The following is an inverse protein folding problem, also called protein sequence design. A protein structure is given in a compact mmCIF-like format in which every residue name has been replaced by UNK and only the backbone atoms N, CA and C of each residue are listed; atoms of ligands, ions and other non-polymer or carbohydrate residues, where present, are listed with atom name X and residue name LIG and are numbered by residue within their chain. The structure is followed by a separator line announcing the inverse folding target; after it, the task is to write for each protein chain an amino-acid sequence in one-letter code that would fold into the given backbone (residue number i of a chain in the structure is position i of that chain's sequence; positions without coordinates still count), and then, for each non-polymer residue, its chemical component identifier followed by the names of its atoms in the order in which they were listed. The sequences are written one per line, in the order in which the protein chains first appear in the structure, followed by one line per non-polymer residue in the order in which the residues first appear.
data_IF_200269786598
#
_entry.id   IF_200269786598
#
_cell.length_a   1.000
_cell.length_b   1.000
_cell.length_c   1.000
_cell.angle_alpha   90.00
_cell.angle_beta   90.00
_cell.angle_gamma   90.00
#
_symmetry.space_group_name_H-M   'P 1'
#
loop_
_entity.id
_entity.type
_entity.pdbx_description
1 polymer ?
#
# COMPACT_ATOMS: atom_id res chain seq x y z
N UNK A 1 -85.55 3.64 -12.69
CA UNK A 1 -86.83 3.03 -11.31
C UNK A 1 -86.69 1.78 -11.64
N UNK A 2 -86.34 0.72 -11.00
CA UNK A 2 -85.36 1.00 -9.02
C UNK A 2 -85.67 -0.45 -8.73
N UNK A 3 -84.59 -1.13 -8.03
CA UNK A 3 -84.57 -1.86 -6.83
C UNK A 3 -84.88 -3.53 -7.66
N UNK A 4 -84.86 -4.46 -6.83
CA UNK A 4 -84.50 -5.25 -5.72
C UNK A 4 -83.65 -6.12 -6.06
N UNK A 5 -83.00 -6.65 -4.51
CA UNK A 5 -82.38 -7.95 -3.88
C UNK A 5 -82.97 -9.44 -3.63
N UNK A 6 -82.18 -10.17 -3.33
CA UNK A 6 -82.56 -11.87 -3.01
C UNK A 6 -83.74 -12.29 -3.33
N UNK A 7 -82.96 -13.67 -3.48
CA UNK A 7 -83.47 -15.41 -3.06
C UNK A 7 -84.47 -15.75 -3.18
N UNK A 8 -84.97 -17.07 -3.68
CA UNK A 8 -84.29 -18.25 -3.01
C UNK A 8 -85.58 -19.55 -2.79
N UNK A 9 -85.17 -20.28 -2.68
CA UNK A 9 -85.74 -22.04 -2.33
C UNK A 9 -86.43 -22.70 -3.71
N UNK A 10 -85.54 -23.87 -3.80
CA UNK A 10 -85.97 -25.32 -3.26
C UNK A 10 -87.21 -25.74 -3.60
N UNK A 11 -87.69 -27.28 -4.26
CA UNK A 11 -86.68 -28.79 -3.60
C UNK A 11 -87.03 -29.25 -5.61
N UNK A 12 -86.48 -30.86 -5.59
CA UNK A 12 -86.18 -31.70 -4.63
C UNK A 12 -84.96 -32.83 -5.23
N UNK A 13 -84.08 -33.75 -4.72
CA UNK A 13 -84.00 -34.72 -3.99
C UNK A 13 -84.42 -35.70 -5.00
N UNK A 14 -84.14 -37.07 -5.27
CA UNK A 14 -83.01 -37.74 -4.20
C UNK A 14 -82.62 -39.28 -5.06
N UNK A 15 -81.14 -39.74 -5.15
CA UNK A 15 -80.24 -40.32 -3.91
C UNK A 15 -79.03 -40.42 -4.90
N UNK A 16 -77.93 -40.68 -4.39
CA UNK A 16 -77.23 -42.18 -3.27
C UNK A 16 -75.91 -41.94 -3.10
N UNK A 17 -75.78 -42.85 -1.88
CA UNK A 17 -74.37 -43.23 -1.32
C UNK A 17 -73.13 -43.79 -2.36
N UNK A 18 -71.50 -43.75 -1.63
CA UNK A 18 -71.23 -44.12 -0.39
C UNK A 18 -69.86 -43.80 -0.78
N UNK A 19 -68.90 -43.56 1.00
CA UNK A 19 -67.86 -43.65 1.36
C UNK A 19 -66.36 -43.50 0.60
N UNK A 20 -65.14 -43.47 0.98
CA UNK A 20 -64.54 -42.84 2.27
C UNK A 20 -63.05 -42.06 2.29
N UNK A 21 -62.37 -42.02 2.98
CA UNK A 21 -60.98 -41.65 3.37
C UNK A 21 -59.98 -42.40 3.99
N UNK A 22 -58.63 -42.71 4.39
CA UNK A 22 -57.67 -41.56 4.81
C UNK A 22 -55.98 -41.19 4.42
N UNK A 23 -55.11 -40.34 5.11
CA UNK A 23 -54.34 -39.79 5.45
C UNK A 23 -52.77 -40.75 5.52
N UNK A 24 -51.79 -39.91 5.15
CA UNK A 24 -50.67 -39.39 5.98
C UNK A 24 -49.08 -40.22 6.30
N UNK A 25 -48.28 -39.81 5.64
CA UNK A 25 -46.95 -39.57 6.61
C UNK A 25 -45.72 -40.66 6.49
N UNK A 26 -44.43 -39.84 6.85
CA UNK A 26 -43.10 -40.28 7.15
C UNK A 26 -42.17 -40.89 6.23
N UNK A 27 -40.80 -40.43 6.78
CA UNK A 27 -39.16 -40.71 6.33
C UNK A 27 -38.67 -42.04 6.69
N UNK A 28 -37.71 -42.05 5.84
CA UNK A 28 -36.64 -42.96 6.22
C UNK A 28 -35.62 -42.98 5.17
N UNK A 29 -34.37 -42.46 5.49
CA UNK A 29 -32.78 -43.27 5.51
C UNK A 29 -32.16 -44.09 4.24
N UNK A 30 -31.02 -43.91 4.31
CA UNK A 30 -29.71 -44.79 3.20
C UNK A 30 -29.96 -46.13 3.40
N UNK A 31 -29.03 -46.90 2.39
CA UNK A 31 -27.88 -47.62 2.67
C UNK A 31 -26.91 -47.00 1.74
N UNK A 32 -25.55 -47.29 2.16
CA UNK A 32 -24.44 -47.26 1.26
C UNK A 32 -23.74 -48.39 0.71
N UNK A 33 -23.26 -47.92 -0.41
CA UNK A 33 -22.18 -48.69 -1.41
C UNK A 33 -21.55 -48.33 -2.33
N UNK A 34 -20.54 -48.16 -2.95
CA UNK A 34 -19.38 -48.55 -2.50
C UNK A 34 -18.31 -49.58 -3.18
N UNK A 35 -18.77 -50.16 -4.81
CA UNK A 35 -17.56 -50.83 -5.32
C UNK A 35 -17.58 -50.05 -6.49
N UNK A 36 -16.21 -49.92 -7.17
CA UNK A 36 -15.10 -50.44 -7.72
C UNK A 36 -14.90 -51.12 -8.89
N UNK A 37 -14.23 -51.30 -10.09
CA UNK A 37 -13.67 -52.10 -11.30
C UNK A 37 -14.32 -50.81 -12.35
N UNK A 38 -13.23 -50.33 -13.37
CA UNK A 38 -12.64 -50.52 -14.19
C UNK A 38 -13.36 -51.48 -15.65
N UNK A 39 -13.39 -50.80 -16.29
CA UNK A 39 -13.55 -51.13 -17.77
C UNK A 39 -13.82 -50.24 -18.90
N UNK A 40 -12.33 -49.97 -19.49
CA UNK A 40 -11.90 -50.10 -20.48
C UNK A 40 -12.46 -50.44 -21.86
N UNK A 41 -12.66 -49.10 -21.99
CA UNK A 41 -13.20 -48.64 -23.96
C UNK A 41 -12.17 -48.06 -24.55
N UNK A 42 -10.77 -48.73 -25.42
CA UNK A 42 -10.02 -47.86 -26.00
C UNK A 42 -10.81 -47.56 -27.31
N UNK A 43 -10.48 -46.06 -28.13
CA UNK A 43 -11.07 -45.91 -29.22
C UNK A 43 -9.40 -45.10 -29.22
N UNK A 44 -9.36 -44.96 -30.39
CA UNK A 44 -7.83 -44.72 -30.80
C UNK A 44 -7.14 -43.73 -31.53
N UNK A 45 -6.62 -42.71 -31.14
CA UNK A 45 -5.65 -41.80 -31.86
C UNK A 45 -6.08 -41.11 -33.09
N UNK A 46 -6.80 -39.81 -33.24
CA UNK A 46 -6.34 -38.83 -34.37
C UNK A 46 -5.87 -38.09 -33.64
N UNK A 47 -4.00 -37.55 -34.20
CA UNK A 47 -3.54 -36.67 -33.46
C UNK A 47 -3.74 -35.07 -33.93
N UNK A 48 -3.94 -34.18 -33.00
CA UNK A 48 -3.83 -32.41 -33.41
C UNK A 48 -2.76 -32.02 -32.41
N UNK A 49 -1.75 -31.97 -32.89
CA UNK A 49 -0.45 -31.60 -31.42
C UNK A 49 -0.87 -30.25 -31.15
N UNK A 50 -1.15 -29.96 -29.92
CA UNK A 50 -1.08 -29.18 -29.55
C UNK A 50 -0.23 -29.11 -28.16
N UNK A 51 1.16 -28.43 -28.24
CA UNK A 51 1.65 -28.31 -26.88
C UNK A 51 1.84 -27.72 -26.13
N UNK A 52 1.28 -28.66 -24.95
CA UNK A 52 1.11 -28.23 -23.77
C UNK A 52 2.29 -27.33 -22.81
N UNK A 53 2.77 -26.35 -23.19
CA UNK A 53 3.19 -25.65 -21.94
C UNK A 53 2.85 -26.07 -20.72
N UNK A 54 3.41 -26.74 -20.14
CA UNK A 54 2.67 -26.78 -18.40
C UNK A 54 4.10 -25.84 -17.57
N UNK A 55 2.84 -24.44 -18.06
CA UNK A 55 3.45 -23.15 -17.39
C UNK A 55 3.06 -23.76 -15.61
N UNK A 56 4.24 -24.32 -14.74
CA UNK A 56 3.81 -24.48 -13.61
C UNK A 56 3.14 -23.08 -13.17
N UNK A 57 2.53 -22.86 -13.36
CA UNK A 57 1.84 -21.68 -12.32
C UNK A 57 1.59 -21.47 -10.95
N UNK A 58 2.56 -21.10 -10.67
CA UNK A 58 2.61 -20.97 -9.10
C UNK A 58 1.66 -20.12 -8.36
N UNK A 59 1.12 -20.64 -7.69
CA UNK A 59 -0.36 -20.18 -7.71
C UNK A 59 -0.11 -19.03 -6.52
N UNK A 60 -0.16 -18.02 -7.29
CA UNK A 60 -0.23 -16.45 -6.64
C UNK A 60 -1.04 -16.32 -5.42
N UNK A 61 -0.24 -16.02 -4.01
CA UNK A 61 -1.05 -15.69 -3.42
C UNK A 61 -1.69 -14.29 -3.73
N UNK A 62 -3.38 -14.07 -3.44
CA UNK A 62 -4.00 -13.30 -3.83
C UNK A 62 -3.60 -11.78 -3.08
N UNK A 63 -4.27 -10.87 -2.95
CA UNK A 63 -4.46 -9.48 -2.15
C UNK A 63 -5.87 -10.11 -1.20
N UNK A 64 -6.97 -10.47 -1.97
CA UNK A 64 -8.01 -10.92 -1.52
C UNK A 64 -8.04 -11.73 -0.69
N UNK A 65 -8.11 -11.76 0.99
CA UNK A 65 -7.79 -12.82 2.26
C UNK A 65 -6.58 -13.33 3.11
N UNK A 66 -5.52 -12.13 2.48
CA UNK A 66 -4.47 -12.09 3.19
C UNK A 66 -4.46 -10.98 4.62
N UNK A 67 -3.60 -11.22 5.17
CA UNK A 67 -3.35 -10.08 5.78
C UNK A 67 -3.31 -8.68 5.94
N UNK A 68 -3.99 -7.69 5.84
CA UNK A 68 -4.15 -6.41 5.45
C UNK A 68 -2.31 -6.03 5.35
N UNK A 69 -1.61 -5.58 6.07
CA UNK A 69 -0.23 -5.08 5.19
C UNK A 69 0.23 -6.38 4.63
N UNK A 70 0.11 -7.53 4.91
CA UNK A 70 0.29 -8.25 3.07
C UNK A 70 0.15 -8.09 2.00
N UNK A 71 -1.39 -7.89 2.31
CA UNK A 71 -2.47 -6.67 1.03
C UNK A 71 -1.84 -5.81 -0.10
N UNK A 72 -1.76 -4.95 1.49
CA UNK A 72 -0.69 -3.70 1.13
C UNK A 72 0.71 -3.84 0.73
N UNK A 73 1.63 -4.79 0.82
CA UNK A 73 2.95 -5.07 0.44
C UNK A 73 2.57 -6.00 -0.81
N UNK A 74 1.84 -6.37 -1.35
CA UNK A 74 1.31 -6.62 -2.72
C UNK A 74 0.82 -6.33 -3.85
N UNK A 75 -0.20 -4.78 -3.01
CA UNK A 75 -1.10 -3.89 -4.28
C UNK A 75 -0.99 -2.50 -3.54
N UNK A 76 0.56 -1.93 -3.37
CA UNK A 76 0.12 -0.52 -2.46
C UNK A 76 0.23 0.77 -3.50
N UNK A 77 -0.72 1.66 -2.65
CA UNK A 77 -1.43 2.93 -3.00
C UNK A 77 -0.02 3.92 -3.09
N UNK A 78 1.38 4.10 -2.47
CA UNK A 78 2.28 4.74 -2.69
C UNK A 78 1.94 6.01 -2.02
N UNK A 79 0.69 7.06 -2.41
CA UNK A 79 0.21 8.19 -1.99
C UNK A 79 -0.14 8.54 -0.15
N UNK A 80 1.14 7.67 0.84
CA UNK A 80 0.79 7.69 2.01
C UNK A 80 -0.60 6.74 2.76
N UNK A 81 -1.48 6.94 2.45
CA UNK A 81 -2.63 5.88 2.10
C UNK A 81 -2.33 4.09 2.52
N UNK A 82 -2.07 3.48 3.57
CA UNK A 82 -1.76 2.09 3.84
C UNK A 82 -3.06 1.80 3.50
N UNK A 83 -3.49 1.55 2.09
CA UNK A 83 -4.35 0.15 2.04
C UNK A 83 -4.18 0.31 0.02
N UNK A 84 -4.18 -1.48 0.14
CA UNK A 84 -4.64 -2.01 -1.36
C UNK A 84 -4.70 -0.77 -2.39
N UNK A 85 -4.28 -0.60 -3.60
CA UNK A 85 -4.92 0.27 -4.40
C UNK A 85 -6.24 -0.02 -4.87
N UNK A 86 -6.17 -1.38 -5.40
CA UNK A 86 -7.38 -1.82 -6.02
C UNK A 86 -8.93 -1.97 -5.00
N UNK A 87 -8.79 -2.01 -3.63
CA UNK A 87 -9.37 -1.65 -3.12
C UNK A 87 -9.87 0.16 -2.78
N UNK A 88 -9.03 1.01 -2.90
CA UNK A 88 -9.28 2.11 -3.24
C UNK A 88 -9.59 2.44 -4.41
N UNK A 89 -9.61 1.70 -5.50
CA UNK A 89 -9.84 2.15 -7.13
C UNK A 89 -11.91 1.97 -6.95
N UNK A 90 -12.10 0.47 -6.16
CA UNK A 90 -13.07 0.10 -6.05
C UNK A 90 -13.76 1.46 -5.10
N UNK A 91 -13.48 1.71 -4.24
CA UNK A 91 -14.08 2.95 -3.54
C UNK A 91 -14.22 4.01 -4.18
N UNK A 92 -13.12 4.88 -4.35
CA UNK A 92 -13.00 5.90 -5.27
C UNK A 92 -14.38 5.97 -6.50
N UNK A 93 -14.13 4.49 -7.36
CA UNK A 93 -15.03 4.02 -8.43
C UNK A 93 -16.73 4.79 -7.71
N UNK A 94 -16.65 4.40 -6.77
CA UNK A 94 -17.96 4.21 -6.22
C UNK A 94 -19.08 5.76 -5.57
N UNK A 95 -17.79 6.38 -5.05
CA UNK A 95 -17.94 8.14 -4.77
C UNK A 95 -17.87 8.80 -5.91
N UNK A 96 -17.15 8.46 -7.07
CA UNK A 96 -17.12 9.42 -8.30
C UNK A 96 -18.76 8.50 -9.14
N UNK A 97 -19.07 7.89 -9.06
CA UNK A 97 -20.11 7.08 -9.81
C UNK A 97 -21.34 6.18 -8.93
N UNK A 98 -21.19 6.35 -8.02
CA UNK A 98 -22.05 5.23 -7.41
C UNK A 98 -23.04 5.83 -6.26
N UNK A 99 -22.62 7.47 -5.62
CA UNK A 99 -23.19 7.92 -4.65
C UNK A 99 -24.71 8.01 -4.76
N UNK A 100 -25.26 8.22 -5.70
CA UNK A 100 -26.50 8.71 -6.49
C UNK A 100 -27.17 7.20 -6.85
N UNK A 101 -26.92 5.94 -6.96
CA UNK A 101 -26.99 4.73 -8.26
C UNK A 101 -28.04 3.95 -6.37
N UNK A 102 -29.42 3.52 -6.86
CA UNK A 102 -30.12 2.85 -6.16
C UNK A 102 -29.57 1.68 -5.69
N UNK A 103 -29.79 1.38 -4.20
CA UNK A 103 -29.69 0.44 -3.87
C UNK A 103 -27.66 -0.01 -3.58
N UNK A 104 -27.19 0.90 -3.79
CA UNK A 104 -25.76 0.92 -3.95
C UNK A 104 -25.52 -0.22 -2.42
N UNK A 105 -24.54 -0.57 -2.70
CA UNK A 105 -24.17 -1.97 -1.44
C UNK A 105 -25.40 -3.05 -1.40
N UNK A 106 -26.44 -2.88 -1.15
CA UNK A 106 -27.33 -3.72 -1.68
C UNK A 106 -27.68 -4.74 -2.43
N UNK A 107 -27.50 -4.06 -3.63
CA UNK A 107 -28.03 -4.94 -4.96
C UNK A 107 -26.21 -5.68 -4.95
N UNK A 108 -26.64 -6.67 -5.95
CA UNK A 108 -25.28 -7.14 -6.15
C UNK A 108 -24.78 -8.00 -7.72
N UNK A 109 -24.27 -7.49 -8.17
CA UNK A 109 -23.34 -7.89 -9.54
C UNK A 109 -23.58 -8.73 -10.31
N UNK A 110 -23.58 -9.58 -10.75
CA UNK A 110 -23.11 -11.21 -11.08
C UNK A 110 -22.16 -11.54 -10.80
N UNK A 111 -22.09 -12.96 -9.93
CA UNK A 111 -21.02 -13.56 -9.67
C UNK A 111 -19.63 -13.75 -10.59
N UNK A 112 -20.10 -14.72 -11.96
CA UNK A 112 -19.03 -14.48 -12.44
C UNK A 112 -17.91 -13.05 -12.50
N UNK A 113 -18.75 -12.10 -12.80
CA UNK A 113 -17.72 -10.68 -13.12
C UNK A 113 -17.61 -10.14 -12.03
N UNK A 114 -17.93 -10.57 -10.61
CA UNK A 114 -17.07 -10.39 -9.52
C UNK A 114 -16.47 -11.18 -8.91
N UNK A 115 -16.50 -12.22 -9.38
CA UNK A 115 -15.12 -13.37 -10.12
C UNK A 115 -14.28 -12.56 -10.87
N UNK A 116 -14.18 -12.36 -11.28
CA UNK A 116 -13.02 -11.50 -12.60
C UNK A 116 -12.29 -10.58 -12.17
N UNK A 117 -13.07 -9.66 -11.55
CA UNK A 117 -12.36 -8.31 -10.88
C UNK A 117 -12.13 -9.03 -9.63
N UNK A 118 -11.93 -10.23 -8.79
CA UNK A 118 -11.34 -10.43 -7.40
C UNK A 118 -9.92 -10.98 -8.06
N UNK A 119 -10.11 -11.83 -9.62
CA UNK A 119 -8.49 -12.39 -10.10
C UNK A 119 -7.80 -11.43 -10.50
N UNK A 120 -8.31 -10.07 -11.10
CA UNK A 120 -7.67 -9.22 -11.88
C UNK A 120 -7.22 -8.51 -10.27
N UNK A 121 -7.91 -8.04 -9.76
CA UNK A 121 -7.19 -7.19 -7.98
C UNK A 121 -6.14 -8.39 -7.88
N UNK A 122 -6.54 -9.65 -7.21
CA UNK A 122 -5.12 -10.83 -6.95
C UNK A 122 -3.80 -10.81 -8.03
N UNK A 123 -4.19 -10.64 -9.28
CA UNK A 123 -3.08 -10.23 -10.18
C UNK A 123 -2.31 -8.45 -10.15
N UNK A 124 -2.76 -7.84 -9.49
CA UNK A 124 -2.64 -6.55 -9.88
C UNK A 124 -2.39 -6.11 -11.33
N UNK A 125 -3.77 -6.41 -11.88
CA UNK A 125 -4.41 -6.51 -12.80
C UNK A 125 -5.09 -4.85 -13.33
N UNK A 126 -5.25 -4.23 -14.19
CA UNK A 126 -6.22 -3.18 -14.43
C UNK A 126 -7.63 -3.18 -14.19
N UNK A 127 -8.08 -3.08 -13.12
CA UNK A 127 -9.55 -2.83 -12.47
C UNK A 127 -10.12 -1.97 -13.20
N UNK A 128 -11.23 -2.42 -14.42
CA UNK A 128 -12.12 -1.82 -15.28
C UNK A 128 -13.63 -2.40 -14.59
N UNK A 129 -14.65 -1.24 -14.41
CA UNK A 129 -15.68 -1.68 -13.55
C UNK A 129 -16.95 -0.97 -14.78
N UNK A 130 -17.75 -1.87 -15.10
CA UNK A 130 -18.93 -1.63 -15.82
C UNK A 130 -20.17 -0.38 -15.02
N UNK A 131 -20.35 -1.09 -13.86
CA UNK A 131 -21.08 -0.20 -12.76
C UNK A 131 -20.63 0.12 -11.51
N UNK A 132 -21.61 1.05 -10.97
CA UNK A 132 -21.00 1.17 -9.19
C UNK A 132 -21.42 -0.15 -7.86
N UNK A 133 -22.40 -1.00 -8.83
CA UNK A 133 -22.49 -2.45 -7.95
C UNK A 133 -21.84 -3.76 -8.34
N UNK A 134 -20.44 -3.23 -8.77
CA UNK A 134 -19.36 -4.12 -9.60
C UNK A 134 -18.96 -3.39 -8.29
N UNK A 135 -18.35 -2.03 -8.37
CA UNK A 135 -16.94 -1.81 -7.49
C UNK A 135 -17.41 -1.79 -6.25
N UNK A 136 -18.80 -1.62 -6.00
CA UNK A 136 -19.42 -1.55 -4.32
C UNK A 136 -19.49 -3.52 -4.51
N UNK A 137 -19.30 -4.19 -5.24
CA UNK A 137 -19.55 -5.60 -4.71
C UNK A 137 -18.03 -6.18 -4.72
N UNK A 138 -17.23 -5.57 -5.27
CA UNK A 138 -15.29 -6.07 -5.22
C UNK A 138 -15.52 -5.79 -3.36
N UNK A 139 -15.67 -3.86 -3.30
CA UNK A 139 -15.45 -3.73 -1.90
C UNK A 139 -16.26 -4.81 -0.83
N UNK A 140 -17.37 -5.37 -1.29
CA UNK A 140 -18.32 -6.32 -0.07
C UNK A 140 -17.34 -7.27 0.10
N UNK A 141 -16.45 -8.01 -0.94
CA UNK A 141 -15.99 -9.04 -0.95
C UNK A 141 -14.59 -9.00 -0.31
N UNK A 142 -13.99 -7.85 -0.62
CA UNK A 142 -12.82 -7.53 0.62
C UNK A 142 -12.25 -7.73 1.37
N UNK A 143 -13.71 -6.99 1.95
CA UNK A 143 -13.96 -6.71 3.33
C UNK A 143 -14.66 -8.13 3.91
N UNK A 144 -14.97 -8.74 3.04
CA UNK A 144 -15.83 -10.47 3.60
C UNK A 144 -14.57 -11.69 3.91
N UNK A 145 -13.78 -11.16 3.65
CA UNK A 145 -12.25 -12.37 2.81
C UNK A 145 -11.25 -11.97 3.97
N UNK A 146 -11.28 -11.06 4.80
CA UNK A 146 -10.04 -10.12 5.90
C UNK A 146 -10.19 -11.36 6.76
N UNK A 147 -8.76 -11.81 7.68
CA UNK A 147 -9.24 -11.91 8.53
C UNK A 147 -9.94 -11.73 10.14
N UNK A 148 -10.75 -12.48 10.19
CA UNK A 148 -11.35 -12.08 12.01
C UNK A 148 -10.81 -12.04 12.51
N UNK A 149 -10.92 -11.70 13.71
CA UNK A 149 -12.00 -10.71 14.37
C UNK A 149 -11.02 -9.25 13.47
N UNK A 150 -12.30 -8.81 12.47
CA UNK A 150 -11.49 -7.00 12.06
C UNK A 150 -12.11 -5.79 12.98
N UNK A 151 -12.48 -6.18 14.20
CA UNK A 151 -12.39 -5.09 15.16
C UNK A 151 -11.92 -5.89 16.29
N UNK A 152 -10.62 -4.71 17.19
CA UNK A 152 -10.24 -5.85 18.31
C UNK A 152 -11.11 -5.93 19.49
N UNK A 153 -11.11 -7.06 19.88
CA UNK A 153 -12.33 -7.21 21.09
C UNK A 153 -12.80 -6.36 22.34
N UNK A 154 -11.30 -5.56 22.62
CA UNK A 154 -11.40 -4.99 23.80
C UNK A 154 -12.10 -3.34 22.93
N UNK A 155 -12.16 -3.09 22.08
CA UNK A 155 -13.00 -2.19 20.83
C UNK A 155 -14.20 -2.53 20.69
N UNK A 156 -14.85 -3.65 20.70
CA UNK A 156 -16.48 -3.91 20.42
C UNK A 156 -16.27 -4.04 22.22
N UNK A 157 -16.30 -4.50 23.04
CA UNK A 157 -16.52 -3.97 24.26
C UNK A 157 -16.42 -2.61 24.91
N UNK A 158 -15.78 -2.25 24.69
CA UNK A 158 -15.64 -0.41 24.76
C UNK A 158 -17.09 0.27 23.71
N UNK A 159 -17.05 0.26 22.33
CA UNK A 159 -18.20 0.10 21.98
C UNK A 159 -19.61 -0.10 22.55
N UNK A 160 -19.93 -1.60 23.31
CA UNK A 160 -20.94 -1.93 23.62
C UNK A 160 -21.54 -1.21 25.18
N UNK A 161 -20.57 -0.40 25.56
CA UNK A 161 -20.83 0.59 26.75
C UNK A 161 -21.47 1.68 26.38
N UNK A 162 -21.64 1.72 24.59
CA UNK A 162 -22.51 3.22 24.49
C UNK A 162 -23.82 3.21 24.76
N UNK A 163 -24.73 4.26 25.58
CA UNK A 163 -26.37 3.89 25.50
C UNK A 163 -26.41 5.12 24.64
N UNK A 164 -26.20 5.68 23.62
CA UNK A 164 -26.77 7.06 23.51
C UNK A 164 -27.76 6.65 22.28
N UNK A 165 -28.71 7.20 21.85
CA UNK A 165 -29.66 7.87 20.46
C UNK A 165 -28.73 8.26 19.07
N UNK A 166 -28.28 7.20 18.66
CA UNK A 166 -27.46 6.78 17.46
C UNK A 166 -27.73 7.62 16.43
N UNK A 167 -28.97 8.79 16.45
CA UNK A 167 -29.25 9.48 15.75
C UNK A 167 -28.57 10.80 15.51
N UNK A 168 -28.09 10.76 16.95
CA UNK A 168 -27.71 12.24 17.22
C UNK A 168 -26.17 12.24 17.59
N UNK A 169 -25.60 11.23 17.33
CA UNK A 169 -24.07 11.12 17.32
C UNK A 169 -23.91 10.45 19.39
N UNK A 170 -22.72 10.18 18.99
CA UNK A 170 -22.54 9.64 20.76
C UNK A 170 -21.56 10.85 21.92
N UNK A 171 -22.40 11.40 22.30
CA UNK A 171 -22.29 12.17 23.58
C UNK A 171 -21.72 11.62 24.79
N UNK A 172 -21.84 10.30 25.12
CA UNK A 172 -21.39 9.90 26.30
C UNK A 172 -20.06 9.99 27.02
N UNK A 173 -19.26 10.45 25.63
CA UNK A 173 -17.81 9.73 25.46
C UNK A 173 -17.06 8.33 24.98
N UNK A 174 -18.06 7.40 24.78
CA UNK A 174 -17.28 6.25 24.39
C UNK A 174 -16.79 6.48 23.47
N UNK A 175 -17.07 7.41 22.53
CA UNK A 175 -16.58 7.37 21.07
C UNK A 175 -15.17 8.05 21.01
N UNK A 176 -14.87 9.28 22.19
CA UNK A 176 -13.65 9.60 22.80
C UNK A 176 -12.80 8.60 22.90
N UNK A 177 -13.33 7.83 24.09
CA UNK A 177 -12.14 6.41 24.46
C UNK A 177 -12.58 5.43 23.02
N UNK A 178 -13.02 5.06 22.44
CA UNK A 178 -13.18 4.80 20.91
C UNK A 178 -12.02 5.40 19.77
N UNK A 179 -11.92 6.61 19.92
CA UNK A 179 -10.99 7.52 19.27
C UNK A 179 -9.35 6.81 19.83
N UNK A 180 -9.78 7.14 21.20
CA UNK A 180 -7.89 6.80 21.76
C UNK A 180 -7.33 5.32 21.32
N UNK A 181 -8.70 3.87 21.41
CA UNK A 181 -8.26 2.48 21.51
C UNK A 181 -7.22 3.11 19.96
N UNK A 182 -8.54 3.20 19.27
CA UNK A 182 -8.09 3.36 17.82
C UNK A 182 -6.83 3.68 17.20
N UNK A 183 -6.22 4.50 18.07
CA UNK A 183 -4.79 5.48 17.58
C UNK A 183 -3.54 4.39 18.05
N UNK A 184 -4.27 3.00 19.26
CA UNK A 184 -3.09 2.03 19.16
C UNK A 184 -3.48 0.92 18.33
N UNK A 185 -4.01 0.68 17.71
CA UNK A 185 -4.58 -0.08 16.61
C UNK A 185 -3.28 0.12 15.05
N UNK A 186 -3.08 -1.20 14.59
CA UNK A 186 -2.32 -0.71 12.93
C UNK A 186 -2.19 0.56 12.43
N UNK A 187 -1.56 1.02 11.75
CA UNK A 187 -1.94 2.41 10.95
C UNK A 187 -3.03 1.96 9.68
N UNK A 188 -2.16 0.76 9.17
CA UNK A 188 -3.06 0.07 7.88
C UNK A 188 -4.72 -0.32 7.98
N UNK A 189 -5.31 -0.88 9.28
CA UNK A 189 -6.27 -1.40 9.84
C UNK A 189 -7.50 0.46 10.48
N UNK A 190 -6.41 1.12 11.06
CA UNK A 190 -7.00 2.40 11.51
C UNK A 190 -7.05 3.06 10.06
N UNK A 191 -6.95 3.07 9.25
CA UNK A 191 -6.90 3.79 8.07
C UNK A 191 -8.09 2.89 6.65
N UNK A 192 -8.27 1.52 6.79
CA UNK A 192 -9.26 0.57 6.70
C UNK A 192 -10.45 1.01 7.45
N UNK A 193 -11.42 1.25 8.85
CA UNK A 193 -11.83 1.49 9.25
C UNK A 193 -12.65 3.10 8.73
N UNK A 194 -11.38 4.03 8.79
CA UNK A 194 -11.56 5.12 8.36
C UNK A 194 -12.01 5.35 6.95
N UNK A 195 -11.60 4.39 6.17
CA UNK A 195 -12.06 4.47 4.35
C UNK A 195 -13.47 4.19 4.25
N UNK A 196 -13.78 2.66 5.14
CA UNK A 196 -15.41 2.08 5.14
C UNK A 196 -15.98 3.17 5.79
N UNK A 197 -16.09 3.60 6.66
CA UNK A 197 -16.74 4.84 7.42
C UNK A 197 -17.06 5.99 7.08
N UNK A 198 -16.15 6.66 6.44
CA UNK A 198 -16.24 7.79 5.83
C UNK A 198 -17.21 7.99 4.55
N UNK A 199 -16.41 6.71 3.75
CA UNK A 199 -17.39 6.28 2.43
C UNK A 199 -18.96 6.10 2.89
N UNK A 200 -19.13 5.62 3.47
CA UNK A 200 -20.43 5.11 4.02
C UNK A 200 -21.14 6.33 4.48
N UNK A 201 -20.45 7.28 5.30
CA UNK A 201 -21.24 8.32 5.54
C UNK A 201 -21.78 8.85 4.09
N UNK A 202 -20.72 8.86 2.91
CA UNK A 202 -20.86 9.10 1.53
C UNK A 202 -22.08 8.86 1.00
N UNK A 203 -22.14 7.83 1.05
CA UNK A 203 -23.56 6.86 0.44
C UNK A 203 -24.63 7.30 1.19
N UNK A 204 -24.81 7.21 2.74
CA UNK A 204 -25.58 7.67 3.44
C UNK A 204 -26.39 9.46 3.45
N UNK A 205 -25.94 10.47 3.19
CA UNK A 205 -25.68 11.55 2.84
C UNK A 205 -26.75 11.56 1.24
N UNK A 206 -26.75 10.42 0.62
CA UNK A 206 -27.20 10.87 -0.88
C UNK A 206 -28.41 9.59 -0.58
N UNK A 207 -28.97 9.27 0.68
CA UNK A 207 -29.73 8.33 0.88
C UNK A 207 -31.42 8.58 -0.12
N UNK A 208 -31.88 10.39 0.02
CA UNK A 208 -32.61 10.52 -0.95
C UNK A 208 -32.43 10.09 -2.89
N UNK A 209 -31.23 10.08 -2.99
CA UNK A 209 -31.80 9.54 -4.40
C UNK A 209 -31.60 7.95 -4.24
N UNK A 210 -30.10 7.53 -3.71
CA UNK A 210 -29.72 6.02 -3.31
C UNK A 210 -31.05 4.86 -2.58
N UNK A 211 -31.29 5.22 -1.78
CA UNK A 211 -32.14 4.88 -0.81
C UNK A 211 -31.47 3.81 -0.01
N UNK A 212 -30.37 4.65 1.02
CA UNK A 212 -29.62 3.94 1.34
C UNK A 212 -28.98 4.45 2.47
N UNK A 213 -30.26 4.70 3.63
CA UNK A 213 -29.55 5.34 4.82
C UNK A 213 -29.02 4.21 5.93
N UNK A 214 -29.04 4.96 7.17
CA UNK A 214 -27.90 4.38 8.62
C UNK A 214 -28.14 3.09 9.01
N UNK A 215 -29.50 2.78 8.77
CA UNK A 215 -30.32 1.69 8.79
C UNK A 215 -29.88 -0.08 8.03
N UNK A 216 -30.18 1.05 6.71
CA UNK A 216 -30.16 -0.15 5.30
C UNK A 216 -28.31 -0.36 5.55
N UNK A 217 -27.63 0.32 5.69
CA UNK A 217 -25.94 0.53 5.09
C UNK A 217 -25.63 -0.26 6.55
N UNK A 218 -25.62 0.34 7.77
CA UNK A 218 -25.13 -0.29 8.96
C UNK A 218 -25.42 -1.92 9.01
N UNK A 219 -26.63 -2.31 8.63
CA UNK A 219 -27.25 -3.91 8.81
C UNK A 219 -25.98 -4.75 7.89
N UNK A 220 -26.39 -3.74 6.46
CA UNK A 220 -25.16 -4.62 5.25
C UNK A 220 -23.83 -4.82 6.16
N UNK A 221 -22.97 -3.72 6.56
CA UNK A 221 -21.82 -3.16 7.30
C UNK A 221 -21.65 -4.33 8.55
N UNK A 222 -22.49 -4.68 8.78
CA UNK A 222 -22.29 -5.83 9.87
C UNK A 222 -22.18 -7.29 9.90
N UNK A 223 -22.98 -7.50 8.50
CA UNK A 223 -22.88 -8.73 7.90
C UNK A 223 -21.47 -8.94 6.73
N UNK A 224 -20.88 -7.62 6.57
CA UNK A 224 -19.69 -7.62 5.75
C UNK A 224 -18.44 -7.82 6.28
N UNK A 225 -18.54 -6.88 7.71
CA UNK A 225 -16.70 -6.38 8.62
C UNK A 225 -17.24 -7.78 9.75
N UNK A 226 -18.04 -8.85 10.26
CA UNK A 226 -18.41 -9.58 11.38
C UNK A 226 -18.16 -8.78 12.27
N UNK A 227 -19.09 -7.96 13.12
CA UNK A 227 -18.97 -6.87 13.86
C UNK A 227 -20.63 -6.78 14.44
N UNK A 228 -20.65 -6.18 15.95
CA UNK A 228 -21.85 -6.09 16.29
C UNK A 228 -22.24 -4.73 16.25
N UNK A 229 -23.89 -4.84 15.73
CA UNK A 229 -24.12 -3.70 15.07
C UNK A 229 -24.17 -2.19 16.03
N UNK A 230 -24.37 -2.37 16.95
CA UNK A 230 -24.03 -1.24 17.84
C UNK A 230 -22.52 -0.54 17.95
N UNK A 231 -21.51 -1.30 17.88
CA UNK A 231 -20.11 -0.82 17.46
C UNK A 231 -19.96 -0.53 16.05
N UNK A 232 -21.02 -0.87 14.77
CA UNK A 232 -21.51 -0.47 13.78
C UNK A 232 -21.84 0.95 13.30
N UNK A 233 -22.86 1.03 13.67
CA UNK A 233 -23.37 2.25 14.23
C UNK A 233 -22.46 3.35 14.40
N UNK A 234 -21.64 2.90 15.72
CA UNK A 234 -20.89 3.86 16.03
C UNK A 234 -19.58 4.49 15.91
N UNK A 235 -19.21 3.45 14.71
CA UNK A 235 -18.24 4.09 13.57
C UNK A 235 -19.17 4.57 12.47
N UNK A 236 -20.09 4.32 12.11
CA UNK A 236 -20.59 4.75 11.19
C UNK A 236 -21.09 6.25 11.14
N UNK A 237 -21.81 6.52 13.02
CA UNK A 237 -22.70 7.86 12.88
C UNK A 237 -21.03 8.94 13.31
N UNK A 238 -20.08 8.83 13.96
CA UNK A 238 -19.10 8.92 14.40
C UNK A 238 -17.59 8.82 13.73
N UNK A 239 -17.59 8.52 12.29
CA UNK A 239 -16.32 8.32 11.58
C UNK A 239 -15.44 9.91 11.33
N UNK A 240 -16.85 11.04 10.51
CA UNK A 240 -16.80 12.22 10.45
C UNK A 240 -17.85 13.26 10.57
N UNK A 241 -17.89 14.27 10.71
CA UNK A 241 -19.34 15.38 11.09
C UNK A 241 -19.84 15.54 9.83
N UNK A 242 -19.78 14.44 8.81
CA UNK A 242 -20.17 14.88 7.65
C UNK A 242 -21.98 14.42 7.39
N UNK A 243 -22.21 13.85 8.30
CA UNK A 243 -23.35 13.18 8.75
C UNK A 243 -24.38 14.41 9.65
N UNK A 244 -23.87 15.86 9.42
CA UNK A 244 -24.64 16.66 9.98
C UNK A 244 -24.89 16.68 11.63
N UNK A 245 -23.78 16.16 12.32
CA UNK A 245 -23.82 16.01 13.68
C UNK A 245 -23.32 16.82 14.22
N UNK A 246 -24.13 17.17 15.48
CA UNK A 246 -23.45 18.76 16.34
C UNK A 246 -21.90 18.63 17.06
N UNK A 247 -21.11 18.99 16.11
CA UNK A 247 -19.51 19.33 16.34
C UNK A 247 -18.92 19.34 17.78
N UNK A 248 -19.95 20.06 18.62
CA UNK A 248 -19.22 20.72 20.07
C UNK A 248 -19.71 19.49 21.00
N UNK A 249 -20.75 18.73 20.82
CA UNK A 249 -21.27 17.50 21.46
C UNK A 249 -20.24 16.07 21.38
N UNK A 250 -20.10 15.92 20.31
CA UNK A 250 -19.73 14.64 19.38
C UNK A 250 -18.04 14.24 19.12
N UNK A 251 -17.63 13.47 19.45
CA UNK A 251 -16.09 13.08 19.13
C UNK A 251 -16.06 12.29 17.99
N UNK A 252 -15.35 12.56 16.56
CA UNK A 252 -15.43 11.86 15.59
C UNK A 252 -14.16 10.85 15.51
N UNK A 253 -14.08 9.88 14.84
CA UNK A 253 -12.81 9.16 15.62
C UNK A 253 -12.22 8.81 14.76
N UNK A 254 -12.16 9.50 13.20
CA UNK A 254 -11.08 9.87 12.23
C UNK A 254 -10.92 10.74 11.76
N UNK A 255 -11.47 12.02 12.65
CA UNK A 255 -11.12 12.94 11.81
C UNK A 255 -9.76 14.04 11.55
N UNK A 256 -8.87 12.96 12.05
CA UNK A 256 -7.37 12.86 11.87
C UNK A 256 -7.12 12.66 10.74
N UNK A 257 -7.95 11.63 10.03
CA UNK A 257 -7.29 10.57 8.91
C UNK A 257 -7.91 11.68 7.57
N UNK A 258 -6.42 11.64 6.88
CA UNK A 258 -7.87 12.09 4.83
C UNK A 258 -8.06 10.95 4.23
N UNK A 259 -9.23 11.07 4.11
CA UNK A 259 -9.87 10.59 2.81
C UNK A 259 -9.59 11.27 1.72
N UNK A 260 -9.03 11.15 0.36
CA UNK A 260 -8.48 11.24 -0.83
C UNK A 260 -8.69 10.22 -1.92
N UNK A 261 -9.30 10.35 -2.91
CA UNK A 261 -9.05 10.04 -4.09
C UNK A 261 -7.39 8.65 -4.45
N UNK A 262 -7.46 7.83 -5.05
CA UNK A 262 -5.92 7.38 -5.19
C UNK A 262 -5.52 8.31 -6.22
N UNK A 263 -3.83 8.37 -5.96
CA UNK A 263 -3.17 8.82 -6.90
C UNK A 263 -1.70 7.73 -6.96
N UNK A 264 -1.97 7.04 -7.86
CA UNK A 264 -0.84 5.91 -8.31
C UNK A 264 0.34 7.03 -8.99
N UNK A 265 1.83 6.60 -9.19
CA UNK A 265 2.67 7.33 -9.98
C UNK A 265 2.42 6.84 -11.68
N UNK A 266 2.62 8.21 -12.19
CA UNK A 266 2.29 8.09 -13.29
C UNK A 266 3.25 7.42 -14.10
N UNK A 267 2.79 7.08 -15.48
CA UNK A 267 3.66 6.49 -16.62
C UNK A 267 4.86 7.06 -16.94
N UNK A 268 5.70 6.78 -17.80
CA UNK A 268 6.64 7.41 -18.65
C UNK A 268 6.11 8.59 -19.37
N UNK A 269 5.30 7.93 -20.40
CA UNK A 269 4.29 8.74 -21.48
C UNK A 269 3.52 9.74 -20.96
N UNK A 270 2.59 9.45 -19.92
CA UNK A 270 1.98 10.26 -19.36
C UNK A 270 2.75 11.33 -18.43
N UNK A 271 4.02 11.47 -18.02
CA UNK A 271 5.02 12.13 -17.94
C UNK A 271 5.63 13.12 -18.80
N UNK A 272 6.18 13.04 -19.63
CA UNK A 272 6.37 13.57 -21.44
C UNK A 272 5.10 14.64 -21.53
N UNK A 273 4.18 14.06 -21.58
CA UNK A 273 2.94 15.03 -21.89
C UNK A 273 2.30 16.03 -20.89
N UNK A 274 2.73 15.41 -19.49
CA UNK A 274 2.22 16.54 -18.85
C UNK A 274 3.39 17.87 -18.23
N UNK A 275 2.80 18.73 -19.08
CA UNK A 275 3.50 20.49 -19.17
C UNK A 275 2.76 21.14 -17.44
N UNK A 276 3.03 20.16 -16.57
CA UNK A 276 2.79 21.43 -15.29
C UNK A 276 4.00 22.02 -14.88
N UNK A 277 3.79 23.25 -14.64
CA UNK A 277 4.63 23.82 -13.90
C UNK A 277 4.68 24.56 -12.53
N UNK A 278 3.87 23.36 -11.95
CA UNK A 278 3.93 23.84 -10.65
C UNK A 278 4.85 22.48 -9.77
N UNK A 279 5.56 23.10 -9.22
CA UNK A 279 6.45 23.19 -8.67
C UNK A 279 6.11 21.86 -7.21
N UNK A 280 4.69 21.94 -6.64
CA UNK A 280 4.55 21.17 -5.30
C UNK A 280 3.69 20.38 -6.47
N UNK A 281 2.80 20.03 -7.29
CA UNK A 281 2.65 18.76 -8.01
C UNK A 281 4.38 18.31 -8.60
N UNK A 282 5.04 18.73 -9.42
CA UNK A 282 6.29 17.92 -9.76
C UNK A 282 6.63 16.85 -8.34
N UNK A 283 6.91 17.87 -7.19
CA UNK A 283 7.45 17.32 -5.99
C UNK A 283 6.73 15.95 -5.30
N UNK A 284 5.16 16.48 -5.46
CA UNK A 284 4.76 15.46 -4.97
C UNK A 284 4.46 13.89 -5.98
N UNK A 285 4.56 14.42 -7.45
CA UNK A 285 4.54 13.10 -8.30
C UNK A 285 6.00 12.18 -7.82
N UNK A 286 6.82 13.18 -7.77
CA UNK A 286 8.76 12.43 -7.52
C UNK A 286 8.39 11.68 -6.32
N UNK A 287 7.79 12.30 -5.41
CA UNK A 287 7.62 11.05 -3.90
C UNK A 287 6.72 9.93 -4.56
N UNK A 288 5.81 9.71 -5.54
CA UNK A 288 5.37 8.38 -5.85
C UNK A 288 6.41 8.11 -6.41
N UNK A 289 7.12 8.47 -7.28
CA UNK A 289 7.99 8.07 -8.15
C UNK A 289 9.48 7.06 -7.31
N UNK A 290 9.29 8.04 -6.51
CA UNK A 290 10.72 6.98 -5.39
C UNK A 290 10.15 6.25 -4.24
N UNK A 291 8.79 6.58 -3.90
CA UNK A 291 8.37 4.90 -3.37
C UNK A 291 8.09 3.50 -4.03
N UNK A 292 7.73 3.62 -5.92
CA UNK A 292 7.99 2.79 -6.91
C UNK A 292 8.98 2.45 -6.97
N UNK A 293 9.97 2.83 -7.13
CA UNK A 293 11.42 2.61 -7.22
C UNK A 293 11.87 1.67 -5.95
N UNK A 294 11.70 2.60 -4.53
CA UNK A 294 12.10 1.68 -3.39
C UNK A 294 11.41 0.17 -3.44
N UNK A 295 10.19 0.10 -3.34
CA UNK A 295 9.41 -0.57 -3.69
C UNK A 295 9.71 -2.50 -4.79
N UNK A 296 9.71 -1.63 -5.72
CA UNK A 296 10.46 -2.61 -6.69
C UNK A 296 11.73 -3.01 -6.38
N UNK A 297 12.47 -2.28 -5.90
CA UNK A 297 14.28 -2.51 -5.33
C UNK A 297 13.81 -3.68 -4.18
N UNK A 298 13.25 -3.72 -3.14
CA UNK A 298 12.91 -4.08 -2.06
C UNK A 298 12.39 -6.03 -3.06
N UNK A 299 11.34 -5.72 -4.16
CA UNK A 299 10.85 -6.99 -4.50
C UNK A 299 12.39 -7.65 -5.30
N UNK A 300 12.89 -7.07 -6.24
CA UNK A 300 13.96 -7.79 -7.28
C UNK A 300 15.12 -8.19 -5.98
N UNK A 301 15.39 -7.51 -4.65
CA UNK A 301 16.37 -7.78 -3.40
C UNK A 301 15.72 -9.48 -3.04
N UNK A 302 14.73 -9.22 -2.56
CA UNK A 302 13.96 -10.07 -2.00
C UNK A 302 13.88 -11.48 -2.74
N UNK A 303 13.49 -11.52 -4.14
CA UNK A 303 13.60 -12.42 -5.02
C UNK A 303 14.90 -12.90 -5.38
N UNK A 304 15.76 -12.19 -5.74
CA UNK A 304 17.30 -12.23 -5.78
C UNK A 304 17.97 -13.00 -4.55
N UNK A 305 17.60 -12.79 -3.21
CA UNK A 305 18.21 -13.48 -1.99
C UNK A 305 17.41 -14.80 -1.90
N UNK A 306 16.21 -14.81 -2.13
CA UNK A 306 15.50 -16.21 -2.18
C UNK A 306 16.25 -17.19 -3.52
N UNK A 307 16.78 -17.07 -4.16
CA UNK A 307 16.98 -17.43 -5.57
C UNK A 307 15.52 -17.84 -6.31
N UNK A 308 14.83 -16.81 -6.30
CA UNK A 308 13.39 -16.99 -6.88
C UNK A 308 13.24 -16.29 -8.59
N UNK A 309 12.71 -16.72 -9.67
CA UNK A 309 12.47 -16.24 -10.46
C UNK A 309 11.73 -14.97 -10.33
N UNK A 310 12.26 -13.86 -10.93
CA UNK A 310 11.62 -12.61 -10.87
C UNK A 310 10.35 -12.74 -11.87
N UNK A 311 9.35 -11.97 -11.47
CA UNK A 311 8.03 -11.75 -12.42
C UNK A 311 8.60 -10.69 -14.07
N UNK A 312 7.78 -11.88 -15.18
CA UNK A 312 7.99 -10.92 -16.04
C UNK A 312 7.80 -9.39 -15.99
N UNK A 313 8.46 -9.21 -16.98
CA UNK A 313 8.29 -7.57 -17.24
C UNK A 313 8.66 -6.56 -15.35
N UNK A 314 9.16 -6.77 -14.54
CA UNK A 314 9.53 -6.29 -13.30
C UNK A 314 10.89 -5.47 -13.15
N UNK A 315 11.81 -5.84 -13.79
CA UNK A 315 12.73 -4.70 -13.91
C UNK A 315 12.82 -3.95 -15.18
N UNK A 316 11.64 -4.11 -15.97
CA UNK A 316 11.48 -3.24 -17.01
C UNK A 316 10.68 -1.72 -16.40
N UNK A 317 9.56 -2.27 -15.58
CA UNK A 317 8.66 -1.41 -14.29
C UNK A 317 9.55 -0.90 -13.65
N UNK A 318 10.67 -1.19 -13.50
CA UNK A 318 11.88 -0.88 -12.65
C UNK A 318 12.60 0.74 -13.27
N UNK A 319 13.25 0.20 -14.20
CA UNK A 319 13.83 1.13 -15.37
C UNK A 319 12.91 1.83 -15.94
N UNK A 320 11.34 1.85 -16.36
CA UNK A 320 10.70 3.14 -16.32
C UNK A 320 10.22 3.74 -15.84
N UNK A 321 10.25 3.56 -14.14
CA UNK A 321 9.91 4.04 -12.92
C UNK A 321 11.09 5.04 -12.55
N UNK A 322 12.42 4.71 -12.93
CA UNK A 322 13.48 5.31 -12.80
C UNK A 322 14.03 6.40 -13.64
N UNK A 323 13.39 6.17 -14.98
CA UNK A 323 13.34 6.74 -16.31
C UNK A 323 12.25 8.18 -16.09
N UNK A 324 10.99 7.85 -15.40
CA UNK A 324 9.64 8.82 -15.07
C UNK A 324 10.62 9.65 -13.86
N UNK A 325 11.70 9.33 -12.98
CA UNK A 325 12.25 9.78 -11.50
C UNK A 325 13.23 10.93 -12.65
N UNK A 326 14.04 10.71 -13.17
CA UNK A 326 15.13 11.18 -14.26
C UNK A 326 13.96 12.20 -15.23
N UNK A 327 12.80 12.36 -15.75
CA UNK A 327 12.58 13.51 -16.09
C UNK A 327 11.98 14.33 -15.11
N UNK A 328 11.34 13.85 -14.37
CA UNK A 328 10.65 14.90 -13.17
C UNK A 328 12.24 15.93 -12.49
N UNK A 329 13.11 15.07 -12.09
CA UNK A 329 14.43 15.80 -11.59
C UNK A 329 14.90 16.63 -12.45
N UNK A 330 15.00 16.64 -13.90
CA UNK A 330 15.35 17.51 -14.55
C UNK A 330 14.30 18.57 -15.23
N UNK A 331 12.81 17.87 -15.14
CA UNK A 331 11.80 19.58 -14.90
C UNK A 331 12.36 20.17 -13.70
N UNK A 332 12.10 19.72 -12.43
CA UNK A 332 12.60 20.28 -11.22
C UNK A 332 13.35 21.71 -11.24
N UNK A 333 14.91 20.81 -12.16
CA UNK A 333 16.34 21.51 -12.05
C UNK A 333 16.19 22.71 -13.22
N UNK A 334 15.08 22.47 -14.23
CA UNK A 334 14.75 23.89 -15.21
C UNK A 334 13.68 24.79 -14.45
N UNK A 335 12.69 24.24 -13.68
CA UNK A 335 11.83 25.13 -13.17
C UNK A 335 12.86 26.03 -11.96
N UNK A 336 13.79 25.36 -11.59
CA UNK A 336 14.85 26.31 -10.09
C UNK A 336 15.50 27.15 -11.10
N UNK A 337 15.84 26.86 -12.38
CA UNK A 337 16.22 27.27 -13.29
C UNK A 337 15.95 28.80 -13.43
N UNK A 338 14.72 28.78 -13.75
CA UNK A 338 13.95 30.18 -14.03
C UNK A 338 13.70 31.19 -12.93
N UNK A 339 13.30 29.81 -11.66
CA UNK A 339 13.48 30.73 -10.05
C UNK A 339 14.40 31.59 -9.63
N UNK A 340 15.24 30.91 -9.62
CA UNK A 340 16.66 31.37 -9.59
C UNK A 340 17.26 32.71 -10.43
N UNK A 341 16.83 32.69 -12.03
CA UNK A 341 16.91 33.96 -12.92
C UNK A 341 15.97 34.88 -12.36
N UNK A 342 14.85 35.03 -11.57
CA UNK A 342 14.35 35.74 -10.84
C UNK A 342 14.91 36.05 -9.73
N UNK A 343 15.52 35.41 -8.97
CA UNK A 343 16.64 35.64 -7.37
C UNK A 343 17.51 36.79 -7.50
N UNK A 344 17.65 37.57 -6.51
CA UNK A 344 19.50 38.51 -6.43
C UNK A 344 20.50 37.27 -6.86
N UNK A 345 21.52 38.64 -7.28
CA UNK A 345 22.52 38.22 -8.35
C UNK A 345 23.45 37.48 -7.25
N UNK A 346 23.66 37.38 -5.93
CA UNK A 346 24.33 36.38 -4.35
C UNK A 346 24.26 34.89 -4.58
N UNK A 347 22.71 34.69 -4.74
CA UNK A 347 22.48 33.06 -4.66
C UNK A 347 22.52 32.38 -5.72
N UNK A 348 22.80 33.22 -6.76
CA UNK A 348 22.73 32.89 -8.10
C UNK A 348 24.45 32.51 -8.31
N UNK A 349 25.53 33.08 -7.85
CA UNK A 349 26.54 32.42 -7.58
C UNK A 349 27.17 30.73 -6.95
N UNK A 350 25.59 30.92 -5.26
CA UNK A 350 26.14 29.87 -5.23
C UNK A 350 25.63 28.16 -5.23
N UNK A 351 24.44 28.71 -6.10
CA UNK A 351 23.93 27.60 -6.76
C UNK A 351 25.20 27.43 -7.99
N UNK A 352 25.87 27.64 -8.50
CA UNK A 352 26.53 27.51 -9.63
C UNK A 352 27.93 26.64 -8.65
N UNK A 353 28.18 27.12 -7.67
CA UNK A 353 29.35 26.42 -7.02
C UNK A 353 28.61 25.17 -6.29
N UNK A 354 27.60 24.96 -6.01
CA UNK A 354 26.90 23.63 -5.63
C UNK A 354 26.51 23.13 -6.43
N UNK A 355 26.17 23.54 -7.49
CA UNK A 355 26.35 22.39 -9.03
C UNK A 355 27.70 21.52 -9.42
N UNK A 356 28.46 22.32 -9.10
CA UNK A 356 30.14 21.94 -9.41
C UNK A 356 30.19 20.71 -8.39
N UNK A 357 30.14 21.13 -6.80
CA UNK A 357 30.30 20.13 -6.18
C UNK A 357 29.81 18.61 -6.15
N UNK A 358 27.80 19.05 -6.67
CA UNK A 358 27.52 17.71 -6.67
C UNK A 358 27.67 16.83 -8.02
N UNK A 359 27.91 17.52 -9.38
CA UNK A 359 29.06 16.66 -10.16
C UNK A 359 30.19 16.22 -9.69
N UNK A 360 31.00 17.06 -9.09
CA UNK A 360 32.21 15.99 -8.27
C UNK A 360 31.87 15.17 -7.53
N UNK A 361 31.06 14.97 -6.45
CA UNK A 361 30.50 13.87 -5.93
C UNK A 361 30.10 12.95 -6.60
N UNK A 362 29.43 13.26 -7.67
CA UNK A 362 28.46 11.98 -8.91
C UNK A 362 30.17 11.63 -9.17
N UNK A 363 31.36 12.16 -9.42
CA UNK A 363 32.43 11.75 -10.21
C UNK A 363 32.87 10.47 -9.46
N UNK A 364 33.29 11.26 -8.16
CA UNK A 364 33.86 10.20 -7.12
C UNK A 364 33.10 9.42 -6.66
N UNK A 365 31.69 9.40 -6.59
CA UNK A 365 30.94 8.05 -6.37
C UNK A 365 30.87 7.14 -7.53
N UNK A 366 31.05 7.95 -9.06
CA UNK A 366 31.25 6.67 -9.94
C UNK A 366 32.34 5.83 -9.94
N UNK A 367 33.54 6.41 -9.52
CA UNK A 367 34.76 6.05 -9.49
C UNK A 367 34.84 4.99 -8.21
N UNK A 368 34.15 5.45 -6.84
CA UNK A 368 34.20 4.36 -6.02
C UNK A 368 33.29 3.12 -5.86
N UNK A 369 32.20 2.85 -7.40
CA UNK A 369 31.99 2.45 -7.66
C UNK A 369 32.43 0.91 -8.72
N UNK A 370 33.22 1.35 -9.42
CA UNK A 370 34.18 0.68 -10.24
C UNK A 370 35.30 0.33 -9.47
N UNK A 371 35.44 0.72 -8.68
CA UNK A 371 36.44 0.44 -7.40
C UNK A 371 36.26 -0.76 -7.03
N UNK A 372 35.37 -0.27 -6.48
CA UNK A 372 34.08 -1.84 -5.27
C UNK A 372 34.01 -2.88 -6.46
N UNK A 373 33.76 -2.50 -7.52
CA UNK A 373 33.21 -3.83 -8.81
C UNK A 373 34.14 -4.26 -8.65
N UNK A 374 35.88 -3.91 -9.19
CA UNK A 374 36.84 -4.26 -9.20
C UNK A 374 37.53 -5.13 -8.08
N UNK A 375 37.16 -4.19 -7.02
CA UNK A 375 37.66 -5.09 -5.57
C UNK A 375 37.02 -6.44 -5.45
N UNK A 376 35.39 -6.46 -5.50
CA UNK A 376 34.39 -7.66 -5.49
C UNK A 376 34.77 -9.15 -6.59
N UNK A 377 34.90 -8.88 -8.24
CA UNK A 377 35.69 -9.23 -9.18
C UNK A 377 37.27 -9.97 -8.35
N UNK A 378 38.49 -8.96 -8.10
CA UNK A 378 39.11 -9.18 -7.29
C UNK A 378 39.13 -10.98 -5.73
N UNK A 379 38.45 -10.30 -5.48
CA UNK A 379 37.75 -11.12 -3.86
C UNK A 379 37.07 -12.30 -4.25
N UNK A 380 36.64 -12.42 -5.76
CA UNK A 380 36.01 -13.71 -6.62
C UNK A 380 37.20 -14.50 -6.74
N UNK A 381 37.80 -14.60 -7.71
CA UNK A 381 39.01 -15.03 -8.39
C UNK A 381 40.22 -15.34 -7.38
N UNK A 382 40.27 -14.71 -5.60
CA UNK A 382 41.16 -15.16 -4.68
C UNK A 382 40.38 -16.42 -4.05
N UNK A 383 38.73 -16.18 -3.85
CA UNK A 383 38.12 -17.51 -3.49
C UNK A 383 38.09 -18.69 -4.63
N UNK A 384 37.45 -18.65 -5.79
CA UNK A 384 37.95 -19.66 -6.80
C UNK A 384 39.34 -20.05 -7.04
N UNK A 385 40.05 -19.39 -6.79
CA UNK A 385 42.05 -20.09 -6.44
C UNK A 385 42.32 -20.78 -5.36
N UNK A 386 41.37 -20.54 -4.17
CA UNK A 386 41.44 -20.80 -2.90
C UNK A 386 40.67 -22.50 -2.67
N UNK A 387 39.78 -22.21 -3.60
CA UNK A 387 38.44 -23.89 -3.75
C UNK A 387 39.72 -24.18 -4.72
N UNK A 388 40.28 -24.26 -5.70
CA UNK A 388 40.93 -25.03 -6.89
C UNK A 388 42.16 -25.14 -5.89
N UNK A 389 43.05 -24.85 -4.74
CA UNK A 389 44.05 -25.16 -4.37
C UNK A 389 43.12 -26.13 -3.00
N UNK A 390 42.35 -25.87 -3.02
CA UNK A 390 41.47 -27.21 -1.80
C UNK A 390 41.38 -28.28 -2.65
N UNK A 391 40.85 -28.50 -3.74
CA UNK A 391 41.03 -29.80 -4.88
C UNK A 391 42.04 -30.14 -4.74
N UNK A 392 43.43 -29.38 -4.99
CA UNK A 392 44.92 -29.63 -5.46
C UNK A 392 45.52 -30.28 -4.17
N UNK A 393 45.11 -30.45 -2.68
CA UNK A 393 45.76 -30.64 -1.99
C UNK A 393 45.59 -31.81 -1.31
N UNK A 394 44.77 -32.67 -2.09
CA UNK A 394 45.07 -34.06 -1.83
C UNK A 394 46.48 -34.88 -2.62
N UNK A 395 47.14 -33.91 -3.18
CA UNK A 395 48.29 -34.29 -4.12
C UNK A 395 49.57 -33.79 -4.18
N UNK A 396 50.34 -33.54 -2.41
CA UNK A 396 51.39 -33.42 -2.70
C UNK A 396 51.82 -33.50 -1.29
N UNK A 397 52.71 -34.27 -0.62
CA UNK A 397 53.19 -34.60 0.80
C UNK A 397 54.88 -34.21 0.24
N UNK A 398 55.06 -32.76 0.33
CA UNK A 398 56.51 -32.49 1.02
C UNK A 398 56.69 -30.93 0.89
N UNK A 399 57.65 -30.16 0.97
CA UNK A 399 57.90 -28.78 1.12
C UNK A 399 57.17 -28.36 2.33
N UNK A 400 57.19 -28.91 3.49
CA UNK A 400 56.83 -29.00 5.03
C UNK A 400 58.04 -27.87 5.63
N UNK A 401 58.35 -26.68 5.49
CA UNK A 401 59.09 -25.60 5.90
C UNK A 401 58.55 -24.23 5.15
N UNK A 402 58.47 -24.78 3.82
CA UNK A 402 58.38 -22.86 2.82
C UNK A 402 56.86 -22.17 3.55
N UNK A 403 55.89 -23.18 3.22
CA UNK A 403 54.71 -22.67 4.01
C UNK A 403 54.57 -22.08 5.17
N UNK A 404 55.41 -22.26 5.89
CA UNK A 404 55.21 -21.45 7.25
C UNK A 404 56.09 -20.04 7.55
N UNK A 405 56.61 -20.06 6.54
CA UNK A 405 57.17 -18.58 5.87
C UNK A 405 56.04 -17.33 5.08
N UNK A 406 55.79 -18.18 3.96
CA UNK A 406 54.82 -17.71 3.28
C UNK A 406 53.48 -17.29 4.34
N UNK A 407 53.35 -18.21 4.86
CA UNK A 407 51.94 -17.68 6.31
C UNK A 407 52.60 -16.92 7.36
N UNK A 408 53.23 -16.57 7.26
CA UNK A 408 53.94 -15.22 8.32
C UNK A 408 53.88 -14.14 7.32
N UNK A 409 54.16 -14.14 5.89
CA UNK A 409 54.70 -13.13 5.19
C UNK A 409 52.98 -12.45 4.90
N UNK A 410 52.25 -13.39 4.60
CA UNK A 410 50.88 -13.33 4.74
C UNK A 410 50.40 -12.43 5.64
N UNK A 411 50.55 -12.36 6.97
CA UNK A 411 49.99 -12.47 8.24
C UNK A 411 50.68 -10.55 8.46
N UNK A 412 51.77 -10.99 8.29
CA UNK A 412 52.72 -9.32 8.23
C UNK A 412 52.03 -8.07 7.09
N UNK A 413 52.06 -8.63 5.99
CA UNK A 413 51.16 -8.09 4.43
C UNK A 413 49.34 -7.55 5.07
N UNK A 414 48.89 -8.74 6.15
CA UNK A 414 47.64 -8.29 6.17
C UNK A 414 47.37 -7.26 7.58
N UNK A 415 48.66 -6.87 8.18
CA UNK A 415 48.40 -6.63 8.92
C UNK A 415 48.76 -4.86 8.85
N UNK A 416 49.90 -5.01 7.74
CA UNK A 416 50.02 -3.33 6.99
C UNK A 416 49.08 -2.78 6.42
N UNK A 417 48.09 -3.74 5.62
CA UNK A 417 46.99 -2.91 5.11
C UNK A 417 46.24 -2.69 6.15
N UNK A 418 46.04 -3.06 7.03
CA UNK A 418 45.19 -2.98 8.26
C UNK A 418 45.22 -1.34 9.01
N UNK A 419 46.91 -1.47 9.64
CA UNK A 419 47.79 -0.53 9.82
C UNK A 419 47.46 1.00 9.58
N UNK A 420 47.66 0.89 7.74
CA UNK A 420 47.20 1.75 6.65
C UNK A 420 46.00 2.13 6.71
N UNK A 421 44.65 1.19 6.79
CA UNK A 421 43.70 1.35 6.55
C UNK A 421 43.40 2.14 7.88
N UNK A 422 43.99 2.09 9.14
CA UNK A 422 43.20 2.59 10.58
C UNK A 422 44.14 3.71 10.35
N UNK A 423 45.14 4.32 9.97
CA UNK A 423 46.02 5.56 9.16
C UNK A 423 44.71 6.08 8.60
N UNK A 424 44.32 5.82 7.56
CA UNK A 424 43.48 6.51 6.21
C UNK A 424 42.10 6.75 7.46
N UNK A 425 41.32 5.93 8.09
CA UNK A 425 40.22 6.45 8.89
C UNK A 425 40.53 7.69 9.89
N UNK A 426 41.60 7.78 10.71
CA UNK A 426 42.04 8.21 11.47
C UNK A 426 42.31 10.46 11.13
N UNK A 427 42.93 10.08 9.86
CA UNK A 427 42.96 10.89 8.96
C UNK A 427 41.79 11.59 8.45
N UNK A 428 40.76 10.53 8.34
CA UNK A 428 39.24 11.24 7.44
C UNK A 428 38.68 12.05 8.88
N UNK A 429 39.09 11.49 9.79
CA UNK A 429 38.65 11.59 11.19
C UNK A 429 38.68 12.98 11.38
N UNK A 430 40.78 13.32 11.59
CA UNK A 430 40.80 14.55 10.98
C UNK A 430 40.51 15.46 11.12
N UNK A 431 40.57 15.53 9.12
CA UNK A 431 39.88 16.83 8.63
C UNK A 431 38.20 16.70 8.47
N UNK A 432 37.73 15.86 9.20
CA UNK A 432 36.23 16.31 9.76
C UNK A 432 35.89 16.85 10.74
N UNK A 433 36.95 17.14 11.63
CA UNK A 433 37.11 17.81 12.97
C UNK A 433 37.72 19.40 12.47
N UNK A 434 38.50 19.52 11.67
CA UNK A 434 38.90 20.55 11.07
C UNK A 434 37.90 21.13 9.72
N UNK A 435 36.98 20.47 9.27
CA UNK A 435 35.98 21.16 8.66
C UNK A 435 34.36 21.42 9.44
N UNK A 436 34.88 20.28 10.39
CA UNK A 436 33.36 20.89 11.90
C UNK A 436 33.94 22.82 12.31
N UNK A 437 35.36 23.02 12.87
CA UNK A 437 36.23 23.77 13.40
C UNK A 437 35.82 25.20 12.47
N UNK A 438 36.11 24.39 11.44
CA UNK A 438 36.16 25.85 9.90
C UNK A 438 34.65 26.51 9.93
N UNK A 439 33.52 25.61 10.19
CA UNK A 439 32.53 26.13 9.87
C UNK A 439 32.06 26.31 10.98
N UNK A 440 32.67 26.34 12.40
CA UNK A 440 32.44 27.05 13.72
C UNK A 440 32.57 28.78 13.71
N UNK A 441 34.23 28.78 12.63
CA UNK A 441 34.54 29.69 12.88
C UNK A 441 33.85 30.57 11.97
N UNK A 442 33.05 29.95 10.42
CA UNK A 442 32.67 31.00 9.86
C UNK A 442 31.22 31.62 10.56
N UNK A 443 30.80 30.41 11.03
CA UNK A 443 29.19 30.71 11.85
C UNK A 443 29.12 31.61 12.56
N UNK A 444 30.49 31.86 13.25
CA UNK A 444 31.08 32.95 14.56
C UNK A 444 31.24 34.22 14.03
N UNK A 445 31.83 34.52 12.95
CA UNK A 445 32.04 35.38 11.43
C UNK A 445 30.63 36.10 11.16
N UNK A 446 29.84 35.29 10.90
CA UNK A 446 28.41 35.66 10.21
C UNK A 446 27.47 36.21 11.44
N UNK A 447 28.16 35.80 12.30
CA UNK A 447 27.25 36.34 13.65
C UNK A 447 27.91 37.45 13.95
N UNK A 448 29.11 37.88 14.25
CA UNK A 448 29.85 39.02 14.26
C UNK A 448 29.72 40.36 13.25
N UNK A 449 29.46 39.51 12.44
CA UNK A 449 28.85 40.65 10.99
C UNK A 449 27.64 41.18 10.89
N UNK A 450 26.82 39.93 11.66
CA UNK A 450 25.59 40.47 11.86
C UNK A 450 25.11 41.58 12.91
N UNK A 451 25.98 41.48 14.08
CA UNK A 451 25.83 41.97 15.28
C UNK A 451 26.35 43.79 15.04
N UNK A 452 27.38 43.36 14.15
CA UNK A 452 28.35 44.97 13.77
C UNK A 452 27.41 45.60 12.46
N UNK A 453 26.24 45.52 11.92
CA UNK A 453 25.37 45.67 11.17
C UNK A 453 24.44 46.26 12.07
N UNK A 454 23.46 45.21 13.07
CA UNK A 454 22.69 46.12 14.09
C UNK A 454 22.82 47.06 15.02
N UNK A 455 24.84 46.98 15.49
CA UNK A 455 25.26 47.83 16.37
C UNK A 455 26.24 48.32 15.95
N UNK A 456 26.48 48.97 15.04
CA UNK A 456 27.63 49.34 15.05
C UNK A 456 28.67 49.94 16.10
N UNK A 457 30.11 49.41 16.55
CA UNK A 457 30.80 49.77 17.65
C UNK A 457 30.51 51.65 17.91
N UNK A 458 30.29 52.09 19.70
CA UNK A 458 29.84 53.41 19.70
C UNK A 458 31.46 53.87 19.73
N UNK A 459 31.68 54.85 18.73
CA UNK A 459 33.58 55.57 19.00
C UNK A 459 32.58 56.07 19.81
N UNK A 460 33.72 56.23 21.26
CA UNK A 460 34.04 57.14 22.54
C UNK A 460 34.94 57.99 22.24
N UNK A 461 34.37 59.22 21.68
CA UNK A 461 34.73 60.14 20.98
C UNK A 461 35.93 60.73 22.09
N UNK A 462 37.26 61.12 22.24
CA UNK A 462 37.97 61.37 22.65
C UNK A 462 38.11 62.79 23.00
N UNK A 463 37.38 63.55 23.84
CA UNK A 463 37.52 64.44 24.37
C UNK A 463 38.78 65.55 24.35
N UNK A 464 39.16 66.69 24.30
CA UNK A 464 40.30 67.95 23.45
C UNK A 464 39.92 68.43 25.58
N UNK A 465 41.05 68.86 25.84
CA UNK A 465 41.52 69.65 26.87
C UNK A 465 40.94 70.67 27.44
#
# INVERSE_FOLDING_TARGET
MEKEEERGKKKEKEKRDEKSKPKRRSLSLMPRASSSGKGLGKWHRLGVDKEKSVEVVEKRRGIIGEPLDQAIMLDPSFDDIPLPAGLRMAIDYVEEHGLSTEGIYRVSSPVSRLDYLERAMDATAPLHFNDAHEAAGLVKRYLRRLPPPLLPPSISQLAAECVCEWRKGCTCGVSRRVRSAFRLVPRSLRFLFAYVFIHSQNVVRMESSNKMGVAALGLLLQTIMDMEGIAVLLFLINATDRMGVNREETCFIFEDIPFRKLRLPRSVEEIEEWKCNDFQLIEDEMKLQERLVSHLHSQIGYCRELGRPLVPGMEERLWRAQTAQTMLKRRRSKGKMIESRSSPIEERNDDRINMVKEKQLLAVHCMLREDVEEEMMRVANLLWKMKGDEGRKEKEKEGKKEKEGEAEEWKERVKLEEDARDSLLNCIVSLREECAMLRGEIELNQSIERTNRVHPPIRLASLPL
#
